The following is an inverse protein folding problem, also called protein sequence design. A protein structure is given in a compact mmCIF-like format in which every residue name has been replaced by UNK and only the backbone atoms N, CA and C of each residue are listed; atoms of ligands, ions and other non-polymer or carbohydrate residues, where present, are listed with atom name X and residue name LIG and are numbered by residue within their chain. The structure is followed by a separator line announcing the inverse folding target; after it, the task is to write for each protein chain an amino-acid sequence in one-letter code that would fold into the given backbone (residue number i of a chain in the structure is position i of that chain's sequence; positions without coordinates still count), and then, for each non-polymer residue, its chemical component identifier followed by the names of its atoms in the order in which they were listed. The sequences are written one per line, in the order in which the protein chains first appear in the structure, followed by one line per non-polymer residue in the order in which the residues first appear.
data_IF_496726354979
#
_entry.id   IF_496726354979
#
_cell.length_a   1.000
_cell.length_b   1.000
_cell.length_c   1.000
_cell.angle_alpha   90.00
_cell.angle_beta   90.00
_cell.angle_gamma   90.00
#
_symmetry.space_group_name_H-M   'P 1'
#
loop_
_entity.id
_entity.type
_entity.pdbx_description
1 polymer ?
#
# COMPACT_ATOMS: atom_id res chain seq x y z
N UNK A 1 16.00 -2.87 -8.56
CA UNK A 1 15.17 -2.73 -8.31
C UNK A 1 14.75 -1.66 -7.60
N UNK A 2 13.28 -1.33 -7.16
CA UNK A 2 12.80 -0.54 -6.68
C UNK A 2 13.82 0.58 -5.26
N UNK A 3 14.29 0.26 -4.75
CA UNK A 3 14.90 0.08 -3.81
C UNK A 3 15.71 1.27 -4.36
N UNK A 4 16.98 0.67 -5.19
CA UNK A 4 17.89 1.61 -5.67
C UNK A 4 17.57 3.10 -6.61
N UNK A 5 15.82 2.83 -6.99
CA UNK A 5 15.46 4.01 -7.86
C UNK A 5 14.91 4.98 -6.35
N UNK A 6 14.68 4.36 -5.20
CA UNK A 6 14.54 5.22 -4.15
C UNK A 6 15.75 6.12 -3.76
N UNK A 7 16.96 5.43 -3.43
CA UNK A 7 18.01 6.11 -3.39
C UNK A 7 18.58 7.52 -4.25
N UNK A 8 18.50 6.70 -5.74
CA UNK A 8 18.70 7.34 -6.46
C UNK A 8 18.60 8.99 -7.22
N UNK A 9 16.83 8.91 -6.68
CA UNK A 9 15.86 10.20 -6.71
C UNK A 9 15.51 10.43 -5.34
N UNK A 10 16.11 10.19 -3.98
CA UNK A 10 16.44 10.52 -3.00
C UNK A 10 14.53 10.82 -2.68
N UNK A 11 13.78 9.49 -3.06
CA UNK A 11 13.03 9.69 -2.20
C UNK A 11 12.89 9.24 -0.69
N UNK A 12 11.85 9.73 0.38
CA UNK A 12 11.99 9.80 1.55
C UNK A 12 11.74 8.03 1.93
N UNK A 13 12.43 6.86 2.29
CA UNK A 13 12.41 5.57 2.60
C UNK A 13 12.46 5.13 4.08
N UNK A 14 12.64 4.24 4.47
CA UNK A 14 13.41 3.56 5.09
C UNK A 14 14.64 2.92 5.56
N UNK A 15 15.49 3.57 6.39
CA UNK A 15 16.99 3.11 6.12
C UNK A 15 17.19 1.49 5.74
N UNK A 16 17.57 1.25 4.84
CA UNK A 16 17.80 -0.05 4.41
C UNK A 16 19.49 -1.02 3.75
N UNK A 17 19.57 -2.42 3.58
CA UNK A 17 20.55 -3.06 3.18
C UNK A 17 20.34 -4.02 2.89
N UNK A 18 20.62 -4.40 1.33
CA UNK A 18 20.28 -5.48 0.35
C UNK A 18 21.32 -6.57 1.06
N UNK A 19 20.69 -7.34 0.91
CA UNK A 19 21.56 -9.03 1.38
C UNK A 19 21.31 -9.97 0.50
N UNK A 20 22.45 -10.54 0.26
CA UNK A 20 22.68 -11.21 -0.80
C UNK A 20 23.01 -12.86 -0.64
N UNK A 21 23.39 -13.03 0.55
CA UNK A 21 23.52 -14.51 1.09
C UNK A 21 23.39 -14.15 3.13
N UNK A 22 23.20 -15.81 3.73
CA UNK A 22 23.07 -15.67 4.61
C UNK A 22 24.65 -15.36 5.54
N UNK A 23 25.46 -15.57 5.21
CA UNK A 23 26.91 -14.72 5.55
C UNK A 23 26.76 -13.53 6.27
N UNK A 24 25.88 -12.78 5.32
CA UNK A 24 25.98 -10.94 5.51
C UNK A 24 25.06 -10.93 6.88
N UNK A 25 24.28 -11.54 6.74
CA UNK A 25 23.08 -11.38 7.86
C UNK A 25 23.50 -10.93 8.76
N UNK A 26 23.97 -11.72 9.39
CA UNK A 26 24.30 -11.49 10.86
C UNK A 26 24.88 -10.40 11.54
N UNK A 27 26.45 -9.50 10.45
CA UNK A 27 26.59 -8.41 11.11
C UNK A 27 25.56 -7.53 10.65
N UNK A 28 24.61 -7.81 9.21
CA UNK A 28 23.80 -6.81 9.45
C UNK A 28 22.48 -6.23 10.63
N UNK A 29 22.35 -7.46 11.05
CA UNK A 29 20.96 -7.43 12.26
C UNK A 29 21.75 -7.00 13.39
N UNK A 30 22.89 -7.11 13.77
CA UNK A 30 23.77 -6.19 14.46
C UNK A 30 23.57 -4.45 14.57
N UNK A 31 23.81 -4.55 12.90
CA UNK A 31 23.94 -2.82 12.77
C UNK A 31 22.66 -2.32 12.65
N UNK A 32 21.90 -2.84 13.07
CA UNK A 32 20.64 -2.03 13.42
C UNK A 32 19.42 -2.09 14.14
N UNK A 33 18.84 -1.50 14.61
CA UNK A 33 17.92 -1.17 15.87
C UNK A 33 17.05 -1.75 16.33
N UNK A 34 16.47 -2.66 16.87
CA UNK A 34 15.12 -3.40 16.83
C UNK A 34 14.13 -2.39 17.81
N UNK A 35 13.00 -3.01 17.13
CA UNK A 35 12.40 -3.60 15.84
C UNK A 35 13.20 -3.34 14.23
N UNK A 36 13.12 -4.11 14.11
CA UNK A 36 13.77 -4.20 12.15
C UNK A 36 12.61 -4.62 11.40
N UNK A 37 12.80 -4.35 10.00
CA UNK A 37 12.02 -5.12 8.96
C UNK A 37 12.73 -6.20 8.33
N UNK A 38 12.08 -7.34 7.72
CA UNK A 38 13.19 -8.24 7.04
C UNK A 38 12.00 -8.57 5.66
N UNK A 39 12.52 -8.05 4.67
CA UNK A 39 11.49 -7.74 3.29
C UNK A 39 12.22 -9.12 2.44
N UNK A 40 11.51 -10.17 1.59
CA UNK A 40 11.74 -10.85 0.62
C UNK A 40 11.74 -10.23 -0.54
N UNK A 41 12.55 -9.98 -1.59
CA UNK A 41 13.43 -9.50 -2.89
C UNK A 41 12.16 -10.18 -3.83
N UNK A 42 10.83 -9.86 -4.26
CA UNK A 42 10.57 -11.02 -4.85
C UNK A 42 8.78 -10.78 -4.49
N UNK A 43 8.13 -11.58 -5.30
CA UNK A 43 6.59 -11.18 -5.72
C UNK A 43 6.03 -12.22 -4.59
N UNK A 44 5.78 -11.55 -3.44
CA UNK A 44 5.83 -12.18 -1.92
C UNK A 44 4.16 -12.24 -1.66
N UNK A 45 3.26 -11.41 -2.28
CA UNK A 45 1.63 -11.17 -2.57
C UNK A 45 1.80 -10.51 -0.87
N UNK A 46 2.83 -10.05 -0.31
CA UNK A 46 2.93 -8.85 0.75
C UNK A 46 2.79 -10.09 2.16
N UNK A 47 3.14 -11.62 1.82
CA UNK A 47 3.87 -11.98 2.97
C UNK A 47 4.95 -12.19 3.44
N UNK A 48 5.84 -11.77 2.24
CA UNK A 48 7.47 -11.78 3.08
C UNK A 48 7.74 -10.68 3.56
N UNK A 49 7.19 -10.15 4.20
CA UNK A 49 7.39 -8.93 5.34
C UNK A 49 7.90 -9.27 6.76
N UNK A 50 8.94 -9.50 7.43
CA UNK A 50 8.79 -9.88 9.21
C UNK A 50 8.90 -8.57 9.92
N UNK A 51 8.34 -8.17 10.97
CA UNK A 51 8.93 -7.22 11.96
C UNK A 51 9.91 -8.32 12.77
N UNK A 52 10.24 -7.95 13.08
CA UNK A 52 11.63 -8.86 13.87
C UNK A 52 12.13 -7.80 15.47
N UNK A 53 11.62 -8.36 16.71
CA UNK A 53 11.41 -7.56 17.91
C UNK A 53 13.21 -7.92 18.31
N UNK A 54 13.88 -9.09 17.76
CA UNK A 54 15.26 -9.01 18.30
C UNK A 54 16.25 -10.06 17.05
N UNK A 55 17.36 -10.22 17.42
CA UNK A 55 18.39 -10.69 16.64
C UNK A 55 17.34 -12.57 16.04
N UNK A 56 17.05 -13.02 17.11
CA UNK A 56 16.87 -14.30 16.76
C UNK A 56 15.47 -14.61 16.17
N UNK A 57 14.77 -13.74 15.98
CA UNK A 57 13.48 -13.74 14.86
C UNK A 57 14.24 -13.41 13.54
N UNK A 58 15.26 -11.82 13.84
CA UNK A 58 15.79 -11.15 12.35
C UNK A 58 16.42 -12.60 11.45
N UNK A 59 17.14 -13.74 12.20
CA UNK A 59 18.09 -14.57 12.01
C UNK A 59 16.67 -15.51 11.12
N UNK A 60 15.59 -16.37 11.44
CA UNK A 60 14.92 -17.10 11.52
C UNK A 60 14.48 -16.61 10.36
N UNK A 61 13.46 -15.02 10.23
CA UNK A 61 13.31 -14.36 9.24
C UNK A 61 14.45 -14.65 8.05
N UNK A 62 15.03 -14.23 7.74
CA UNK A 62 16.21 -14.46 7.09
C UNK A 62 16.16 -15.79 6.08
N UNK A 63 16.45 -16.65 7.50
CA UNK A 63 16.64 -18.14 6.66
C UNK A 63 15.34 -19.15 6.19
N UNK A 64 14.40 -18.28 6.36
CA UNK A 64 13.13 -18.81 5.90
C UNK A 64 13.18 -18.25 4.55
N UNK A 65 13.37 -16.56 4.05
CA UNK A 65 13.53 -16.15 2.78
C UNK A 65 14.43 -17.00 2.15
N UNK A 66 15.31 -17.00 2.61
CA UNK A 66 16.77 -17.81 1.55
C UNK A 66 16.50 -18.81 1.25
N UNK A 67 16.04 -20.04 2.20
CA UNK A 67 15.28 -21.29 1.78
C UNK A 67 13.98 -21.09 1.36
N UNK A 68 13.31 -20.49 0.41
CA UNK A 68 12.60 -20.13 -0.33
C UNK A 68 10.97 -20.37 0.05
N UNK A 69 11.04 -20.01 1.12
CA UNK A 69 9.46 -19.88 1.62
C UNK A 69 8.22 -19.33 0.92
N UNK A 70 8.81 -18.29 0.05
CA UNK A 70 8.34 -17.33 -0.38
C UNK A 70 8.68 -17.57 -2.35
N UNK A 71 9.41 -18.39 -2.70
CA UNK A 71 10.34 -18.67 -4.02
C UNK A 71 11.73 -18.40 -4.00
N UNK A 72 11.98 -18.30 -4.64
CA UNK A 72 13.61 -18.38 -5.34
C UNK A 72 14.00 -16.89 -4.85
N UNK A 73 14.23 -16.09 -3.84
CA UNK A 73 14.83 -14.94 -3.42
C UNK A 73 16.64 -15.00 -3.49
N UNK A 74 16.90 -14.21 -4.87
CA UNK A 74 18.19 -13.89 -4.66
C UNK A 74 18.72 -13.20 -4.06
N UNK A 75 17.90 -11.85 -3.32
CA UNK A 75 17.66 -11.03 -2.21
C UNK A 75 17.17 -10.99 -1.28
N UNK A 76 17.31 -10.40 -0.16
CA UNK A 76 16.45 -10.07 0.98
C UNK A 76 16.93 -8.40 1.21
N UNK A 77 15.70 -7.17 1.99
CA UNK A 77 16.04 -6.28 2.78
C UNK A 77 15.77 -6.51 3.86
N UNK A 78 16.86 -5.72 4.72
CA UNK A 78 17.13 -5.53 6.36
C UNK A 78 16.33 -3.97 6.36
N UNK A 79 15.15 -3.24 6.76
CA UNK A 79 14.84 -2.07 6.89
C UNK A 79 14.77 -1.85 8.27
N UNK A 80 15.00 -0.07 8.82
CA UNK A 80 14.56 -0.13 10.51
C UNK A 80 13.23 0.00 10.22
N UNK A 81 12.76 -0.23 11.34
CA UNK A 81 11.19 -0.21 11.65
C UNK A 81 10.99 1.53 11.63
N UNK A 82 10.24 1.69 11.00
CA UNK A 82 9.45 3.20 11.19
C UNK A 82 8.04 3.39 11.64
N UNK A 83 8.22 3.94 13.28
CA UNK A 83 7.61 4.04 13.88
C UNK A 83 6.34 5.26 13.77
N UNK A 84 4.92 4.78 12.99
CA UNK A 84 4.55 5.58 12.85
C UNK A 84 3.05 5.02 12.20
N UNK A 85 2.10 5.54 11.48
CA UNK A 85 0.95 5.53 11.21
C UNK A 85 0.82 5.44 9.34
N UNK A 86 0.21 4.02 9.48
CA UNK A 86 0.09 3.90 7.30
C UNK A 86 -0.79 4.83 7.16
N UNK A 87 -0.78 5.16 5.77
CA UNK A 87 -1.49 6.01 5.12
C UNK A 87 -1.12 5.04 3.54
N UNK A 88 -2.58 5.53 2.95
CA UNK A 88 -2.76 5.05 1.66
C UNK A 88 -2.70 6.79 0.68
N UNK A 89 -1.84 7.18 -0.11
CA UNK A 89 -1.87 7.83 -1.31
C UNK A 89 -2.20 7.83 -2.42
N UNK A 90 -3.18 8.56 -2.90
CA UNK A 90 -3.69 7.56 -4.69
C UNK A 90 -3.67 9.13 -5.51
N UNK A 91 -2.61 8.70 -6.32
CA UNK A 91 -3.16 9.28 -7.41
C UNK A 91 -3.09 8.54 -9.05
N UNK A 92 -3.73 9.80 -10.02
CA UNK A 92 -3.44 9.12 -11.32
C UNK A 92 -3.05 9.88 -12.33
N UNK A 93 -2.15 9.47 -13.63
CA UNK A 93 -1.32 10.37 -14.65
C UNK A 93 -1.74 9.62 -15.55
N UNK A 94 -1.66 11.04 -16.01
CA UNK A 94 -1.66 10.38 -18.33
C UNK A 94 -0.28 10.75 -18.61
N UNK A 95 1.14 10.15 -18.32
CA UNK A 95 2.04 10.40 -18.72
C UNK A 95 3.00 11.79 -18.48
N UNK A 96 2.11 12.86 -18.60
CA UNK A 96 2.21 14.33 -18.67
C UNK A 96 2.16 14.76 -17.71
N UNK A 97 0.93 14.54 -16.51
CA UNK A 97 0.27 15.51 -15.22
C UNK A 97 0.27 14.23 -14.61
N UNK A 98 -0.26 14.33 -13.34
CA UNK A 98 -0.88 14.01 -12.43
C UNK A 98 -2.02 14.55 -11.66
N UNK A 99 -2.72 13.74 -10.95
CA UNK A 99 -3.86 14.21 -10.02
C UNK A 99 -4.40 13.21 -9.17
N UNK A 100 -4.37 14.11 -7.93
CA UNK A 100 -4.84 13.61 -6.66
C UNK A 100 -6.28 12.76 -6.52
N UNK A 101 -6.36 11.47 -6.39
CA UNK A 101 -7.52 10.62 -6.31
C UNK A 101 -8.42 10.55 -5.01
N UNK A 102 -7.07 10.17 -3.75
CA UNK A 102 -7.67 10.54 -2.44
C UNK A 102 -6.63 9.60 -1.93
N UNK A 103 -7.33 9.60 0.15
CA UNK A 103 -5.95 9.49 0.85
C UNK A 103 -7.01 8.27 1.50
N UNK A 104 -6.58 7.30 2.00
CA UNK A 104 -6.94 6.00 2.81
C UNK A 104 -6.28 5.91 3.96
N UNK A 105 -6.93 5.03 5.05
CA UNK A 105 -6.61 4.76 5.98
C UNK A 105 -6.94 2.95 5.98
N UNK A 106 -5.69 1.72 5.66
CA UNK A 106 -6.56 0.34 5.88
C UNK A 106 -5.79 -0.28 7.30
N UNK A 107 -6.43 -0.50 7.50
CA UNK A 107 -6.51 -1.70 8.72
C UNK A 107 -6.44 -3.31 8.27
N UNK A 108 -5.18 -3.57 8.55
CA UNK A 108 -4.69 -4.87 8.12
C UNK A 108 -4.70 -6.00 8.92
N UNK A 109 -5.03 -5.75 10.17
CA UNK A 109 -4.77 -6.85 10.86
C UNK A 109 -6.04 -7.34 11.54
N UNK A 110 -5.91 -8.80 11.20
CA UNK A 110 -7.32 -9.53 11.66
C UNK A 110 -7.93 -9.36 13.42
N UNK A 111 -7.23 -8.72 14.13
CA UNK A 111 -7.66 -8.93 15.15
C UNK A 111 -8.21 -7.36 15.73
N UNK A 112 -8.80 -7.21 17.19
CA UNK A 112 -8.63 -5.57 17.58
C UNK A 112 -8.04 -5.08 17.89
N UNK A 113 -7.53 -3.80 18.10
CA UNK A 113 -6.50 -3.23 18.57
C UNK A 113 -5.28 -3.07 17.89
N UNK A 114 -5.49 -3.63 16.46
CA UNK A 114 -4.42 -3.43 15.17
C UNK A 114 -3.44 -4.67 15.95
N UNK A 115 -4.04 -5.91 16.16
CA UNK A 115 -3.61 -6.82 16.35
C UNK A 115 -3.26 -8.36 15.91
N UNK A 116 -2.57 -9.31 15.76
CA UNK A 116 -2.60 -10.64 15.19
C UNK A 116 -2.33 -10.58 13.56
N UNK A 117 -2.37 -11.31 12.87
CA UNK A 117 -1.89 -11.27 11.29
C UNK A 117 -2.07 -10.63 10.26
N UNK A 118 -1.34 -10.26 9.21
CA UNK A 118 -1.65 -9.70 8.66
C UNK A 118 -2.45 -10.10 7.32
N UNK A 119 -3.49 -9.26 6.90
CA UNK A 119 -4.44 -9.87 6.27
C UNK A 119 -4.40 -9.23 4.66
N UNK A 120 -5.25 -9.29 3.34
CA UNK A 120 -5.58 -8.48 2.78
C UNK A 120 -5.94 -6.77 2.82
N UNK A 121 -6.71 -6.42 4.02
CA UNK A 121 -7.37 -5.34 4.52
C UNK A 121 -8.46 -6.13 5.21
N UNK A 122 -9.04 -6.00 6.44
CA UNK A 122 -10.25 -5.66 7.10
C UNK A 122 -11.06 -4.91 7.15
N UNK A 123 -10.95 -3.30 6.65
CA UNK A 123 -11.13 -1.83 6.50
C UNK A 123 -10.73 -1.09 6.35
N UNK A 124 -11.62 -0.10 5.62
CA UNK A 124 -10.81 1.18 4.87
C UNK A 124 -11.59 2.21 5.31
N UNK A 125 -11.15 3.49 5.62
CA UNK A 125 -11.57 4.53 5.54
C UNK A 125 -10.69 5.94 4.97
N UNK A 126 -11.98 6.74 4.30
CA UNK A 126 -11.15 8.03 3.52
C UNK A 126 -12.34 9.30 3.64
N UNK A 127 -11.62 10.52 3.41
CA UNK A 127 -9.63 10.44 3.61
C UNK A 127 -9.71 10.10 5.08
N UNK A 128 -8.32 9.47 4.92
CA UNK A 128 -7.56 9.33 6.28
C UNK A 128 -7.51 10.67 7.19
N UNK A 129 -7.11 10.45 8.09
CA UNK A 129 -7.46 11.65 8.99
C UNK A 129 -6.09 12.63 9.63
N UNK A 130 -4.85 11.48 9.19
CA UNK A 130 -3.74 11.95 8.39
C UNK A 130 -3.74 13.00 7.77
N UNK A 131 -4.35 13.19 6.15
CA UNK A 131 -4.16 13.88 5.37
C UNK A 131 -4.94 15.32 5.76
N UNK A 132 -3.45 16.02 5.66
CA UNK A 132 -3.81 17.59 5.09
C UNK A 132 -2.99 18.35 4.07
N UNK A 133 -2.92 19.29 3.56
CA UNK A 133 -2.45 20.12 2.39
C UNK A 133 -1.31 20.38 2.67
N UNK A 134 -0.30 20.13 4.29
CA UNK A 134 0.86 20.59 4.17
C UNK A 134 1.84 19.10 4.07
N UNK A 135 0.77 18.07 4.38
CA UNK A 135 1.41 16.72 4.18
C UNK A 135 1.00 16.14 2.48
N UNK A 136 0.50 16.54 2.13
CA UNK A 136 -0.35 16.11 0.83
C UNK A 136 1.04 17.46 -0.08
N UNK A 137 1.59 18.52 0.00
CA UNK A 137 2.75 19.14 -0.72
C UNK A 137 3.57 18.62 0.22
N UNK A 138 4.27 17.87 0.80
CA UNK A 138 5.61 17.21 0.98
C UNK A 138 5.62 15.92 0.43
N UNK A 139 4.47 15.37 0.16
CA UNK A 139 3.99 13.98 -0.40
C UNK A 139 4.24 14.11 -2.27
N UNK A 140 3.71 14.87 -2.33
CA UNK A 140 3.83 15.51 -3.88
C UNK A 140 5.54 15.66 -4.48
N UNK A 141 5.57 17.16 -3.37
CA UNK A 141 7.60 17.09 -3.79
C UNK A 141 8.56 16.30 -3.63
N UNK A 142 8.34 15.18 -2.32
CA UNK A 142 9.49 14.36 -2.11
C UNK A 142 9.34 12.83 -2.93
N UNK A 143 7.88 12.57 -2.79
CA UNK A 143 7.69 11.08 -3.50
C UNK A 143 6.77 11.00 -4.79
N UNK A 144 5.78 11.79 -4.98
CA UNK A 144 5.43 12.04 -6.20
C UNK A 144 6.06 11.80 -7.48
N UNK A 145 6.60 13.50 -7.28
CA UNK A 145 7.23 14.32 -8.60
C UNK A 145 8.15 13.72 -9.09
N UNK A 146 9.45 12.90 -7.92
CA UNK A 146 10.63 12.81 -8.18
C UNK A 146 10.35 10.97 -8.64
N UNK A 147 9.47 10.12 -8.17
CA UNK A 147 8.98 8.96 -8.93
C UNK A 147 8.43 8.96 -10.40
N UNK A 148 7.57 10.09 -10.91
CA UNK A 148 7.23 9.99 -11.79
C UNK A 148 8.31 10.79 -12.85
N UNK A 149 9.34 11.46 -12.65
CA UNK A 149 10.30 12.20 -12.91
C UNK A 149 11.16 10.83 -13.37
N UNK A 150 11.36 9.97 -12.04
CA UNK A 150 12.66 8.73 -12.58
C UNK A 150 12.32 7.40 -13.48
N UNK A 151 10.27 7.58 -13.40
CA UNK A 151 10.40 7.00 -14.53
C UNK A 151 10.59 7.33 -16.14
N UNK A 152 10.43 8.77 -16.08
CA UNK A 152 10.41 9.08 -17.13
C UNK A 152 12.13 9.21 -17.73
N UNK A 153 12.76 9.33 -16.88
CA UNK A 153 14.23 9.14 -17.07
C UNK A 153 14.80 8.03 -17.60
N UNK A 154 13.58 6.87 -17.22
CA UNK A 154 14.17 5.63 -17.49
C UNK A 154 13.22 5.25 -18.92
N UNK A 155 13.25 6.37 -19.59
CA UNK A 155 12.03 6.22 -21.14
C UNK A 155 10.57 5.62 -21.04
N UNK A 156 10.24 5.87 -19.98
CA UNK A 156 8.84 5.27 -20.15
C UNK A 156 7.88 6.45 -19.33
N UNK A 157 6.74 6.93 -19.88
CA UNK A 157 5.93 7.98 -19.23
C UNK A 157 4.78 6.62 -18.88
N UNK A 158 4.71 7.20 -16.80
CA UNK A 158 3.68 6.48 -16.40
C UNK A 158 1.96 7.02 -16.32
N UNK A 159 1.41 5.84 -16.99
CA UNK A 159 0.10 6.39 -17.18
C UNK A 159 -0.86 5.35 -16.31
N UNK A 160 -1.87 5.93 -15.46
CA UNK A 160 -2.94 5.42 -14.77
C UNK A 160 -2.87 5.39 -13.34
N UNK A 161 -3.07 4.48 -12.63
CA UNK A 161 -3.09 4.47 -10.66
C UNK A 161 -1.84 4.45 -10.71
N UNK A 162 -1.16 5.53 -10.02
CA UNK A 162 -0.49 5.20 -8.92
C UNK A 162 -0.97 5.23 -7.14
N UNK A 163 -0.42 3.53 -6.51
CA UNK A 163 -0.81 3.94 -4.93
C UNK A 163 0.77 3.82 -4.79
N UNK A 164 0.76 4.75 -3.00
CA UNK A 164 1.71 5.13 -2.75
C UNK A 164 1.44 4.82 -0.96
N UNK A 165 1.72 3.96 -0.71
CA UNK A 165 1.53 3.75 0.54
C UNK A 165 2.71 4.26 1.48
N UNK A 166 2.54 4.51 2.35
CA UNK A 166 3.32 5.61 3.10
C UNK A 166 3.40 4.94 4.78
N UNK A 167 4.66 5.48 5.26
CA UNK A 167 4.86 5.71 6.81
C UNK A 167 4.42 7.00 7.13
N UNK A 168 3.36 7.26 7.81
CA UNK A 168 3.62 8.87 8.23
C UNK A 168 4.42 9.06 10.02
N UNK A 169 5.59 9.38 10.13
CA UNK A 169 5.66 9.56 11.40
C UNK A 169 6.46 11.13 11.59
N UNK A 170 6.09 11.93 12.56
CA UNK A 170 6.07 13.17 12.97
C UNK A 170 5.88 14.01 11.32
N UNK A 171 4.81 14.23 11.03
CA UNK A 171 4.18 14.85 9.94
C UNK A 171 5.29 14.88 8.74
N UNK A 172 5.78 13.37 8.39
CA UNK A 172 6.83 13.64 7.58
C UNK A 172 6.66 11.42 6.93
N UNK A 173 6.61 11.90 5.20
CA UNK A 173 6.23 10.93 4.60
C UNK A 173 7.35 10.38 4.58
N UNK A 174 7.36 8.70 4.29
CA UNK A 174 8.26 7.59 4.04
C UNK A 174 7.11 6.97 3.46
N UNK A 175 8.24 6.57 2.16
CA UNK A 175 7.51 5.21 0.98
C UNK A 175 7.54 3.97 1.57
N UNK A 176 6.65 3.33 2.20
CA UNK A 176 6.77 2.16 2.06
C UNK A 176 6.57 1.15 0.88
N UNK A 177 5.52 1.42 -0.18
CA UNK A 177 5.44 0.85 -1.71
C UNK A 177 5.25 1.35 -2.30
N UNK A 178 4.96 1.41 -3.47
CA UNK A 178 3.78 1.62 -5.05
C UNK A 178 3.14 0.29 -5.03
N UNK A 179 2.16 0.48 -5.67
CA UNK A 179 1.20 -0.29 -6.19
C UNK A 179 1.24 0.35 -7.72
N UNK A 180 0.56 -0.23 -8.85
CA UNK A 180 0.41 0.19 -10.24
C UNK A 180 -1.10 0.09 -10.14
N UNK A 181 -2.19 0.22 -9.34
CA UNK A 181 -3.42 -0.24 -9.46
C UNK A 181 -4.04 0.21 -7.93
N UNK A 182 -5.62 0.41 -8.25
CA UNK A 182 -6.12 0.90 -6.53
C UNK A 182 -5.92 -0.12 -5.77
N UNK A 183 -5.92 0.25 -4.31
CA UNK A 183 -6.09 -0.81 -3.30
C UNK A 183 -7.54 -1.08 -2.94
N UNK A 184 -7.22 -2.62 -2.24
CA UNK A 184 -8.35 -3.21 -1.61
C UNK A 184 -8.56 -3.38 -0.69
N UNK A 185 -9.18 -3.17 0.10
CA UNK A 185 -10.31 -2.20 0.66
C UNK A 185 -10.67 -1.05 -0.09
N UNK A 186 -9.37 0.12 -0.70
CA UNK A 186 -9.42 1.41 -0.89
C UNK A 186 -9.92 1.97 -1.57
N UNK A 187 -10.09 1.24 -2.46
CA UNK A 187 -10.69 1.20 -4.09
C UNK A 187 -12.25 1.65 -3.49
N UNK A 188 -12.76 0.60 -2.79
CA UNK A 188 -13.96 0.40 -2.06
C UNK A 188 -14.52 2.00 -1.34
N UNK A 189 -13.71 2.32 -1.14
CA UNK A 189 -13.85 3.58 -0.12
C UNK A 189 -13.58 5.10 -0.39
N UNK A 190 -12.54 5.11 -1.74
CA UNK A 190 -12.50 6.73 -2.21
C UNK A 190 -13.21 6.77 -3.64
N UNK A 191 -13.30 5.51 -4.39
CA UNK A 191 -14.49 5.87 -5.45
C UNK A 191 -15.74 6.49 -5.31
N UNK A 192 -16.72 6.01 -4.11
CA UNK A 192 -17.48 6.65 -3.79
C UNK A 192 -17.57 8.18 -3.40
N UNK A 193 -16.85 8.55 -3.23
CA UNK A 193 -16.28 10.09 -2.72
C UNK A 193 -15.84 11.01 -4.03
N UNK A 194 -15.92 10.33 -4.93
CA UNK A 194 -15.22 10.82 -5.97
C UNK A 194 -16.33 11.48 -7.42
N UNK A 195 -16.55 12.60 -7.46
CA UNK A 195 -17.90 13.30 -8.03
C UNK A 195 -17.95 13.56 -9.90
N UNK A 196 -17.08 12.90 -9.90
CA UNK A 196 -16.51 13.22 -11.72
C UNK A 196 -16.73 11.54 -12.00
N UNK A 197 -17.20 11.86 -13.33
CA UNK A 197 -17.46 10.27 -14.10
C UNK A 197 -15.70 9.46 -14.19
N UNK A 198 -15.82 8.62 -13.90
CA UNK A 198 -14.36 7.98 -13.67
C UNK A 198 -13.81 7.28 -15.60
N UNK A 199 -15.23 7.03 -16.11
CA UNK A 199 -14.81 7.00 -17.49
C UNK A 199 -13.89 8.02 -18.44
N UNK A 200 -14.46 9.45 -17.79
CA UNK A 200 -14.09 10.51 -18.59
C UNK A 200 -12.61 10.50 -18.14
N UNK A 201 -12.24 10.48 -17.08
CA UNK A 201 -10.95 10.37 -16.69
C UNK A 201 -9.68 9.37 -16.79
N UNK A 202 -10.68 8.31 -17.25
CA UNK A 202 -9.48 7.41 -17.77
C UNK A 202 -9.55 7.77 -19.40
N UNK A 203 -10.73 8.07 -19.88
CA UNK A 203 -10.12 8.58 -21.20
C UNK A 203 -9.19 9.77 -21.25
N UNK A 204 -9.59 10.66 -20.21
CA UNK A 204 -8.41 12.19 -20.32
C UNK A 204 -7.03 11.71 -20.30
N UNK A 205 -6.83 10.46 -19.30
CA UNK A 205 -5.03 10.26 -19.31
C UNK A 205 -5.00 9.26 -20.70
N UNK A 206 -6.32 8.70 -20.96
CA UNK A 206 -5.34 7.90 -22.34
C UNK A 206 -4.88 8.86 -23.27
N UNK A 207 -5.81 10.18 -23.38
CA UNK A 207 -5.39 11.05 -24.78
C UNK A 207 -4.37 12.01 -24.13
N UNK A 208 -4.02 12.21 -22.89
CA UNK A 208 -2.61 13.30 -22.25
C UNK A 208 -3.54 14.41 -22.15
N UNK A 209 -5.27 14.48 -21.69
CA UNK A 209 -5.72 15.80 -20.85
C UNK A 209 -6.01 15.86 -19.99
N UNK A 210 -5.86 15.07 -19.13
CA UNK A 210 -5.77 14.67 -17.46
C UNK A 210 -5.52 16.40 -17.14
N UNK A 211 -4.95 17.24 -17.68
CA UNK A 211 -4.49 18.78 -16.89
C UNK A 211 -5.90 19.33 -16.84
N UNK A 212 -6.50 19.12 -17.84
CA UNK A 212 -7.44 20.15 -18.56
C UNK A 212 -9.15 19.91 -17.49
N UNK A 213 -9.34 18.52 -17.12
CA UNK A 213 -10.37 18.33 -15.80
C UNK A 213 -9.60 18.82 -14.65
N UNK A 214 -9.94 19.13 -13.46
CA UNK A 214 -10.01 19.30 -11.94
C UNK A 214 -10.49 17.97 -11.12
N UNK A 215 -9.85 16.99 -10.84
CA UNK A 215 -11.10 15.59 -9.92
C UNK A 215 -11.31 16.16 -8.63
N UNK A 216 -12.70 16.46 -8.16
CA UNK A 216 -13.35 16.37 -7.12
C UNK A 216 -13.29 15.75 -6.33
N UNK A 217 -13.33 15.71 -5.22
CA UNK A 217 -13.88 14.72 -4.30
C UNK A 217 -15.08 15.21 -3.48
N UNK A 218 -15.99 14.62 -3.09
CA UNK A 218 -17.03 15.10 -1.95
C UNK A 218 -16.28 15.39 -0.73
N UNK A 219 -17.04 16.15 -0.07
CA UNK A 219 -16.01 16.58 1.63
C UNK A 219 -17.00 15.38 2.68
N UNK A 220 -17.46 14.48 1.88
CA UNK A 220 -18.11 13.50 2.59
C UNK A 220 -16.97 12.55 3.15
N UNK A 221 -17.29 11.51 3.94
CA UNK A 221 -16.44 10.18 4.72
C UNK A 221 -17.10 9.08 3.77
N UNK A 222 -16.04 8.18 3.72
CA UNK A 222 -16.60 6.74 3.18
C UNK A 222 -15.81 5.99 4.18
N UNK A 223 -16.40 4.57 4.62
CA UNK A 223 -15.90 3.36 5.37
C UNK A 223 -15.98 2.29 4.47
N UNK A 224 -15.26 1.49 4.52
CA UNK A 224 -15.95 -0.02 3.99
C UNK A 224 -15.42 -0.87 5.05
N UNK A 225 -16.48 -2.12 5.49
CA UNK A 225 -15.95 -3.00 6.20
C UNK A 225 -16.17 -4.57 5.16
N UNK A 226 -14.58 -5.43 5.88
CA UNK A 226 -14.59 -6.49 4.54
C UNK A 226 -15.02 -7.62 5.70
N UNK A 227 -16.06 -7.93 5.34
CA UNK A 227 -17.12 -9.52 5.48
C UNK A 227 -16.17 -10.79 5.25
N UNK A 228 -15.58 -11.18 6.49
CA UNK A 228 -14.97 -12.66 6.04
C UNK A 228 -14.84 -13.93 7.13
N UNK A 229 -14.95 -14.74 6.42
CA UNK A 229 -14.99 -16.63 6.61
C UNK A 229 -14.24 -16.56 8.14
N UNK A 230 -15.28 -16.74 9.08
CA UNK A 230 -14.34 -17.44 10.46
C UNK A 230 -12.71 -18.31 9.78
N UNK A 231 -11.70 -17.80 10.68
CA UNK A 231 -10.59 -18.55 10.39
C UNK A 231 -9.34 -17.50 9.39
N UNK A 232 -10.05 -16.88 9.04
CA UNK A 232 -9.42 -16.06 7.51
C UNK A 232 -8.60 -14.87 8.23
N UNK A 233 -7.14 -14.87 8.07
CA UNK A 233 -6.47 -15.33 6.62
C UNK A 233 -5.96 -16.70 6.96
N UNK A 234 -6.03 -17.60 7.62
CA UNK A 234 -5.78 -19.12 7.35
C UNK A 234 -6.71 -19.48 6.77
N UNK A 235 -6.31 -20.70 7.42
CA UNK A 235 -7.43 -21.73 6.69
C UNK A 235 -9.02 -21.84 7.15
N UNK A 236 -9.93 -21.07 6.15
CA UNK A 236 -11.17 -20.86 6.38
C UNK A 236 -12.01 -21.71 5.66
N UNK A 237 -13.13 -21.86 6.00
CA UNK A 237 -14.99 -22.34 5.71
C UNK A 237 -15.03 -21.71 4.10
N UNK A 238 -14.69 -22.23 2.90
CA UNK A 238 -15.10 -22.33 1.79
C UNK A 238 -16.59 -22.70 1.44
N UNK A 239 -17.47 -21.95 0.41
CA UNK A 239 -17.92 -21.98 0.32
C UNK A 239 -19.43 -22.01 1.05
N UNK A 240 -19.49 -21.37 1.92
CA UNK A 240 -20.62 -20.74 2.55
C UNK A 240 -21.56 -20.01 2.03
N UNK A 241 -22.73 -20.23 2.51
CA UNK A 241 -23.99 -19.76 2.11
C UNK A 241 -24.08 -18.35 2.56
N UNK A 242 -23.99 -16.90 1.90
CA UNK A 242 -24.43 -15.58 2.44
C UNK A 242 -25.65 -15.80 1.87
N UNK A 243 -26.53 -16.20 3.44
CA UNK A 243 -28.06 -15.98 3.36
C UNK A 243 -28.91 -14.55 3.47
N UNK A 244 -29.71 -14.45 3.16
CA UNK A 244 -30.65 -13.10 3.58
C UNK A 244 -29.68 -11.78 2.73
N UNK A 245 -29.09 -12.00 1.74
CA UNK A 245 -28.20 -10.44 0.93
C UNK A 245 -29.67 -9.84 0.62
N UNK A 246 -30.73 -11.11 -0.07
CA UNK A 246 -31.67 -10.36 -0.92
C UNK A 246 -32.85 -9.40 -0.09
N UNK A 247 -32.55 -9.45 1.12
CA UNK A 247 -33.30 -8.94 2.42
C UNK A 247 -33.03 -7.45 3.26
N UNK A 248 -31.50 -7.17 2.39
CA UNK A 248 -30.95 -6.08 2.73
C UNK A 248 -31.32 -4.91 2.28
N UNK A 249 -32.32 -4.01 3.38
CA UNK A 249 -32.29 -2.45 2.64
C UNK A 249 -31.35 -1.79 2.88
N UNK A 250 -30.43 -1.48 1.64
CA UNK A 250 -29.57 -0.32 1.71
C UNK A 250 -29.84 1.26 1.22
N UNK A 251 -29.40 1.77 2.25
CA UNK A 251 -29.98 2.98 1.90
C UNK A 251 -28.62 4.11 0.78
N UNK A 252 -29.17 4.74 0.56
CA UNK A 252 -28.56 5.59 -0.76
C UNK A 252 -26.96 5.43 -0.94
N UNK A 253 -26.68 5.58 0.13
CA UNK A 253 -25.17 5.49 0.14
C UNK A 253 -24.41 4.76 0.65
N UNK A 254 -24.94 2.99 0.60
CA UNK A 254 -24.91 2.44 1.33
C UNK A 254 -24.62 1.28 0.29
N UNK A 255 -23.55 0.65 -0.37
CA UNK A 255 -23.06 -0.43 -0.85
C UNK A 255 -22.55 -2.03 -0.56
N UNK A 256 -22.64 -2.98 -1.18
CA UNK A 256 -22.37 -4.22 -0.92
C UNK A 256 -21.52 -4.80 -2.19
N UNK A 257 -19.87 -4.91 -2.17
CA UNK A 257 -19.18 -5.43 -3.01
C UNK A 257 -18.62 -6.51 -2.26
N UNK A 258 -18.80 -7.47 -3.77
CA UNK A 258 -18.67 -9.18 -3.93
C UNK A 258 -17.00 -9.51 -4.15
N UNK A 259 -16.37 -9.39 -3.31
CA UNK A 259 -15.04 -10.21 -3.55
C UNK A 259 -14.89 -11.91 -3.65
N UNK A 260 -14.46 -12.40 -2.69
CA UNK A 260 -14.40 -14.13 -2.50
C UNK A 260 -16.04 -14.70 -3.22
N UNK A 261 -17.11 -14.25 -3.75
CA UNK A 261 -18.09 -15.25 -3.83
C UNK A 261 -18.38 -15.67 -4.99
N UNK A 262 -19.25 -16.61 -5.57
CA UNK A 262 -19.92 -17.10 -6.40
C UNK A 262 -21.30 -16.90 -6.85
#
# INVERSE_FOLDING_TARGET
GDVYKRQKYNIPTANFKIIESLKNVEATLKSFKYPLVIKADGLAAGKGVYICNNYNEGYIAAKEIFNGKFGKAKNLLIEEFLDGEEMSYFVISDGKSYQFIGSAQDHKRVGEGDKGKNTGGMGCYSPSRLFNSKLAEKINNNIIIPTLNAIKDMGSEYIGFLYVGLMIKNEKPYLIEFNVRMGDPECQTILPLLENDLSEIFFDCCVGKLSEKKIRLSNKKSICIVLCSKGYPEDYKKDSELSKLNKLSLKNNEYIYHAGTK
#
